data_IF_685190321184
#
_entry.id   IF_685190321184
#
_cell.length_a   1.000
_cell.length_b   1.000
_cell.length_c   1.000
_cell.angle_alpha   90.00
_cell.angle_beta   90.00
_cell.angle_gamma   90.00
#
_symmetry.space_group_name_H-M   'P 1'
#
loop_
_entity.id
_entity.type
_entity.pdbx_description
1 polymer ?
#
# COMPACT_ATOMS: atom_id res chain seq x y z
N UNK A 1 -27.84 38.05 35.40
CA UNK A 1 -27.02 37.73 33.79
C UNK A 1 -27.25 36.82 33.06
N UNK A 2 -28.62 37.26 32.72
CA UNK A 2 -29.22 35.75 31.97
C UNK A 2 -28.34 35.59 30.51
N UNK A 3 -28.26 34.66 30.21
CA UNK A 3 -27.78 34.10 28.81
C UNK A 3 -28.54 34.26 27.26
N UNK A 4 -28.13 34.83 26.47
CA UNK A 4 -29.04 35.77 25.42
C UNK A 4 -28.81 34.24 24.19
N UNK A 5 -28.06 33.00 24.62
CA UNK A 5 -28.15 32.14 23.29
C UNK A 5 -28.60 30.77 23.48
N UNK A 6 -29.86 30.31 23.19
CA UNK A 6 -30.24 28.77 23.48
C UNK A 6 -29.26 27.84 22.98
N UNK A 7 -28.90 26.88 23.50
CA UNK A 7 -28.27 25.85 22.69
C UNK A 7 -28.87 25.09 21.62
N UNK A 8 -28.34 24.84 20.51
CA UNK A 8 -28.96 24.29 19.62
C UNK A 8 -29.43 23.02 20.16
N UNK A 9 -30.28 22.46 19.31
CA UNK A 9 -30.76 20.96 19.21
C UNK A 9 -30.30 20.23 19.19
N UNK A 10 -30.07 19.19 19.50
CA UNK A 10 -28.83 17.76 19.15
C UNK A 10 -29.37 17.48 17.90
N UNK A 11 -28.44 16.86 16.45
CA UNK A 11 -28.56 16.79 15.54
C UNK A 11 -29.13 15.40 15.53
N UNK A 12 -30.00 15.28 14.32
CA UNK A 12 -30.68 14.01 14.52
C UNK A 12 -29.91 12.58 14.13
N UNK A 13 -30.01 11.99 14.71
CA UNK A 13 -29.16 10.43 14.98
C UNK A 13 -29.53 9.69 13.47
N UNK A 14 -28.17 10.03 12.60
CA UNK A 14 -27.90 9.38 11.44
C UNK A 14 -28.58 7.90 11.43
N UNK A 15 -29.32 7.06 10.65
CA UNK A 15 -29.76 5.61 10.41
C UNK A 15 -28.19 4.98 10.39
N UNK A 16 -28.08 3.44 11.05
CA UNK A 16 -26.99 2.79 11.31
C UNK A 16 -26.25 2.28 9.63
N UNK A 17 -25.18 2.30 9.19
CA UNK A 17 -24.43 1.82 7.96
C UNK A 17 -25.24 0.52 7.52
N UNK A 18 -25.60 0.21 6.57
CA UNK A 18 -26.32 -1.14 5.99
C UNK A 18 -24.98 -1.99 6.45
N UNK A 19 -25.45 -3.42 6.79
CA UNK A 19 -24.75 -4.68 7.22
C UNK A 19 -23.49 -5.07 6.00
N UNK A 20 -22.74 -4.60 6.49
CA UNK A 20 -21.46 -5.10 5.87
C UNK A 20 -21.37 -6.52 5.33
N UNK A 21 -20.69 -6.80 3.90
CA UNK A 21 -21.01 -8.23 2.96
C UNK A 21 -19.60 -8.35 4.07
N UNK A 22 -19.53 -9.68 4.35
CA UNK A 22 -18.28 -10.37 5.17
C UNK A 22 -18.01 -11.27 3.91
N UNK A 23 -17.28 -10.15 2.43
CA UNK A 23 -16.51 -11.11 1.62
C UNK A 23 -15.57 -11.25 2.35
N UNK A 24 -14.54 -12.06 1.59
CA UNK A 24 -13.50 -13.03 2.27
C UNK A 24 -12.77 -11.95 1.05
N UNK A 25 -12.72 -10.79 0.25
CA UNK A 25 -12.39 -10.43 -0.58
C UNK A 25 -12.44 -8.85 -0.84
N UNK A 26 -11.59 -7.94 -0.98
CA UNK A 26 -11.68 -6.84 -1.40
C UNK A 26 -12.09 -6.83 -2.74
N UNK A 27 -13.48 -5.98 -2.74
CA UNK A 27 -13.76 -5.67 -4.25
C UNK A 27 -12.86 -4.28 -4.84
N UNK A 28 -12.50 -4.27 -6.21
CA UNK A 28 -12.71 -3.08 -6.56
C UNK A 28 -13.88 -2.31 -7.06
N UNK A 29 -13.68 -0.77 -7.03
CA UNK A 29 -15.16 -0.21 -6.80
C UNK A 29 -15.01 0.07 -8.28
N UNK A 30 -16.31 0.17 -9.02
CA UNK A 30 -16.86 0.84 -10.17
C UNK A 30 -15.63 1.77 -10.80
N UNK A 31 -15.48 1.30 -11.77
CA UNK A 31 -14.31 2.87 -12.72
C UNK A 31 -15.28 3.69 -13.62
N UNK A 32 -14.73 4.77 -13.66
CA UNK A 32 -15.12 5.38 -15.12
C UNK A 32 -14.46 4.32 -16.68
N UNK A 33 -15.73 4.23 -17.24
CA UNK A 33 -15.22 3.59 -18.53
C UNK A 33 -14.30 4.09 -19.36
N UNK A 34 -14.20 5.51 -19.41
CA UNK A 34 -13.06 6.61 -19.61
C UNK A 34 -11.46 6.23 -19.25
N UNK A 35 -11.51 5.73 -18.01
CA UNK A 35 -9.97 5.17 -17.67
C UNK A 35 -9.43 4.19 -18.55
N UNK A 36 -10.38 3.32 -19.35
CA UNK A 36 -9.71 2.29 -20.49
C UNK A 36 -9.02 2.97 -21.53
N UNK A 37 -9.57 3.72 -22.46
CA UNK A 37 -8.80 4.21 -23.37
C UNK A 37 -8.11 5.05 -23.21
N UNK A 38 -7.85 5.86 -22.12
CA UNK A 38 -6.53 6.64 -21.21
C UNK A 38 -5.86 5.71 -20.64
N UNK A 39 -6.18 4.40 -20.47
CA UNK A 39 -4.74 3.46 -20.14
C UNK A 39 -4.26 3.20 -21.37
N UNK A 40 -4.87 2.63 -22.28
CA UNK A 40 -4.54 2.22 -23.32
C UNK A 40 -3.79 3.21 -24.21
N UNK A 41 -3.85 4.42 -24.18
CA UNK A 41 -3.14 5.40 -24.90
C UNK A 41 -1.55 5.89 -24.01
N UNK A 42 -1.48 5.55 -22.56
CA UNK A 42 -0.49 5.90 -21.94
C UNK A 42 1.37 4.81 -22.66
N UNK A 43 2.03 5.14 -22.89
CA UNK A 43 3.19 4.52 -23.12
C UNK A 43 3.58 3.54 -22.13
N UNK A 44 3.65 2.19 -23.01
CA UNK A 44 3.98 1.05 -22.19
C UNK A 44 4.64 1.14 -20.44
N UNK A 45 5.90 1.70 -21.14
CA UNK A 45 7.28 2.03 -20.23
C UNK A 45 6.66 3.10 -18.92
N UNK A 46 5.57 3.86 -18.78
CA UNK A 46 4.98 4.43 -17.81
C UNK A 46 3.62 3.49 -16.78
N UNK A 47 4.69 3.96 -15.29
CA UNK A 47 3.51 3.45 -14.42
C UNK A 47 3.36 3.87 -13.19
N UNK A 48 1.90 4.04 -13.05
CA UNK A 48 1.34 4.95 -12.13
C UNK A 48 0.80 3.92 -11.11
N UNK A 49 0.91 4.40 -9.57
CA UNK A 49 0.80 3.41 -9.13
C UNK A 49 1.21 4.64 -8.07
N UNK A 50 0.83 3.70 -6.53
CA UNK A 50 0.92 4.66 -5.07
C UNK A 50 1.82 3.92 -4.05
N UNK A 51 2.23 4.71 -3.26
CA UNK A 51 3.15 3.69 -1.70
C UNK A 51 2.65 2.66 -0.96
N UNK A 52 0.96 2.21 -1.12
CA UNK A 52 0.59 1.42 -0.67
C UNK A 52 -0.52 1.20 -1.36
N UNK A 53 -1.58 0.13 -0.76
CA UNK A 53 -2.90 -0.38 -1.17
C UNK A 53 -3.58 -0.85 0.12
N UNK A 54 -3.11 0.55 0.97
CA UNK A 54 -3.78 -0.20 2.33
C UNK A 54 -4.94 1.06 2.82
N UNK A 55 -4.71 2.30 2.17
CA UNK A 55 -5.35 3.39 2.23
C UNK A 55 -6.90 3.29 2.46
N UNK A 56 -7.46 3.21 3.18
CA UNK A 56 -8.66 3.43 3.87
C UNK A 56 -9.96 4.41 2.83
N UNK A 57 -9.04 5.50 2.89
CA UNK A 57 -10.01 6.68 2.26
C UNK A 57 -10.32 6.62 0.82
N UNK A 58 -9.71 5.30 0.05
CA UNK A 58 -9.80 5.11 -0.93
C UNK A 58 -11.24 4.70 -1.54
N UNK A 59 -11.91 4.60 -0.69
CA UNK A 59 -13.70 3.73 -1.41
C UNK A 59 -13.91 4.80 -2.16
N UNK A 60 -15.06 4.29 -3.21
CA UNK A 60 -15.84 5.27 -4.34
C UNK A 60 -14.71 5.34 -5.62
N UNK A 61 -13.11 5.37 -5.13
CA UNK A 61 -11.87 5.20 -6.24
C UNK A 61 -11.05 3.82 -6.60
N UNK A 62 -10.74 2.99 -5.57
CA UNK A 62 -9.98 2.20 -5.89
C UNK A 62 -10.97 0.75 -4.96
N UNK A 63 -11.82 1.35 -4.14
CA UNK A 63 -12.38 -0.15 -3.27
C UNK A 63 -14.24 0.16 -3.00
N UNK A 64 -14.89 -0.76 -3.44
CA UNK A 64 -16.26 -1.00 -3.26
C UNK A 64 -16.41 -0.36 -2.38
N UNK A 65 -16.14 -0.40 -1.10
CA UNK A 65 -16.93 0.00 0.12
C UNK A 65 -15.51 0.11 1.29
N UNK A 66 -16.26 0.36 2.38
CA UNK A 66 -15.32 0.79 3.73
C UNK A 66 -14.63 -0.76 3.99
N UNK A 67 -13.15 -0.59 4.45
CA UNK A 67 -12.30 -2.15 4.56
C UNK A 67 -11.90 -1.35 6.04
N UNK A 68 -11.55 -2.34 6.62
CA UNK A 68 -10.39 -1.86 7.57
C UNK A 68 -8.84 -2.48 7.12
N UNK A 69 -8.09 -1.31 7.06
CA UNK A 69 -6.38 -1.44 6.88
C UNK A 69 -5.99 -3.01 7.17
N UNK A 70 -6.29 -3.56 7.97
CA UNK A 70 -5.88 -5.40 7.72
C UNK A 70 -6.33 -5.76 7.03
N UNK A 71 -7.56 -6.10 6.71
CA UNK A 71 -8.12 -6.48 5.81
C UNK A 71 -7.71 -6.16 4.65
N UNK A 72 -7.47 -4.87 4.06
CA UNK A 72 -6.93 -3.62 2.61
C UNK A 72 -5.44 -4.36 2.56
N UNK A 73 -4.76 -4.21 3.59
CA UNK A 73 -3.27 -5.24 3.34
C UNK A 73 -3.14 -6.50 3.23
N UNK A 74 -4.13 -7.38 4.03
CA UNK A 74 -4.15 -8.79 3.43
C UNK A 74 -4.56 -9.11 2.05
N UNK A 75 -5.86 -8.71 1.68
CA UNK A 75 -6.28 -8.86 0.69
C UNK A 75 -6.43 -8.01 -0.79
N UNK A 76 -5.97 -6.92 -0.74
CA UNK A 76 -6.38 -5.90 -0.94
C UNK A 76 -5.46 -5.41 -2.24
N UNK A 77 -4.50 -6.09 -2.93
CA UNK A 77 -3.51 -5.81 -3.93
C UNK A 77 -4.37 -6.72 -5.58
N UNK A 78 -5.41 -7.90 -4.97
CA UNK A 78 -5.84 -8.28 -6.05
C UNK A 78 -6.88 -7.23 -6.53
N UNK A 79 -7.63 -6.33 -5.62
CA UNK A 79 -8.08 -5.39 -5.63
C UNK A 79 -7.60 -4.35 -7.03
N UNK A 80 -6.93 -3.52 -5.91
CA UNK A 80 -5.44 -2.39 -6.43
C UNK A 80 -5.32 -2.28 -7.69
N UNK A 81 -5.00 -4.16 -8.26
CA UNK A 81 -4.57 -4.18 -9.82
C UNK A 81 -5.62 -3.89 -10.38
N UNK A 82 -6.92 -4.06 -10.42
CA UNK A 82 -7.66 -3.80 -11.40
C UNK A 82 -7.80 -2.59 -11.76
N UNK A 83 -7.41 -1.73 -10.76
CA UNK A 83 -7.63 -0.02 -11.00
C UNK A 83 -6.96 0.11 -12.77
N UNK A 84 -7.91 0.80 -13.60
CA UNK A 84 -7.16 0.72 -15.06
C UNK A 84 -5.74 1.32 -15.05
N UNK A 85 -5.54 2.36 -14.47
CA UNK A 85 -4.27 3.41 -14.40
C UNK A 85 -3.13 2.69 -13.59
N UNK A 86 -3.03 1.42 -12.44
CA UNK A 86 -2.37 1.27 -11.68
C UNK A 86 -1.73 0.27 -12.77
N UNK A 87 -0.53 -0.13 -12.44
CA UNK A 87 0.42 -0.90 -13.46
C UNK A 87 1.98 -0.91 -12.30
N UNK A 88 1.97 -0.06 -11.17
CA UNK A 88 3.17 -0.33 -10.16
C UNK A 88 2.44 -0.16 -8.94
N UNK A 89 3.12 -0.42 -7.41
CA UNK A 89 2.94 -0.38 -6.66
C UNK A 89 3.82 0.03 -5.43
N UNK A 90 4.42 0.69 -4.80
CA UNK A 90 5.88 1.15 -3.57
C UNK A 90 5.40 -0.59 -2.58
N UNK A 91 6.46 -0.91 -2.33
CA UNK A 91 6.20 -2.41 -0.95
C UNK A 91 6.97 -1.12 0.61
N UNK A 92 6.32 -0.63 1.01
CA UNK A 92 6.62 0.67 1.80
C UNK A 92 7.05 -0.34 3.20
N UNK A 93 6.49 -1.57 3.45
CA UNK A 93 6.57 -2.38 4.72
C UNK A 93 7.57 -2.86 4.97
N UNK A 94 8.33 -3.46 3.72
CA UNK A 94 9.88 -3.59 3.95
C UNK A 94 10.90 -2.59 4.73
N UNK A 95 10.25 -1.63 4.26
CA UNK A 95 11.19 -0.73 5.09
C UNK A 95 11.14 -1.08 7.22
N UNK A 96 10.17 -1.37 7.42
CA UNK A 96 9.82 -1.61 8.36
C UNK A 96 10.36 -3.41 9.28
N UNK A 97 10.37 -3.91 8.15
CA UNK A 97 10.50 -5.53 8.37
C UNK A 97 11.01 -5.87 7.03
N UNK A 98 11.98 -6.22 6.92
CA UNK A 98 12.38 -7.13 6.01
C UNK A 98 11.85 -8.41 4.96
N UNK A 99 11.23 -8.30 4.00
CA UNK A 99 10.52 -9.30 3.20
C UNK A 99 11.00 -10.48 2.90
N UNK A 100 10.95 -11.80 2.96
CA UNK A 100 11.14 -13.18 2.59
C UNK A 100 11.27 -12.93 1.41
N UNK A 101 12.09 -14.34 0.34
CA UNK A 101 11.34 -14.49 -0.75
C UNK A 101 9.98 -14.73 -1.16
N UNK A 102 9.15 -15.60 -0.52
CA UNK A 102 8.12 -16.08 -0.21
C UNK A 102 7.19 -15.21 -0.53
N UNK A 103 7.40 -14.03 0.59
CA UNK A 103 6.60 -13.14 0.58
C UNK A 103 6.22 -12.18 -0.50
N UNK A 104 7.52 -11.92 -1.04
CA UNK A 104 7.85 -11.34 -2.28
C UNK A 104 7.15 -12.04 -3.68
N UNK A 105 7.13 -13.38 -3.33
CA UNK A 105 6.52 -14.37 -4.25
C UNK A 105 5.38 -14.60 -4.08
N UNK A 106 4.53 -14.47 -3.18
CA UNK A 106 3.20 -14.32 -3.20
C UNK A 106 2.35 -12.65 -3.50
N UNK A 107 3.47 -11.73 -3.67
CA UNK A 107 2.74 -10.74 -3.97
C UNK A 107 3.08 -10.58 -5.47
N UNK A 108 4.18 -11.13 -6.20
CA UNK A 108 4.05 -11.56 -7.96
C UNK A 108 2.82 -12.20 -7.91
N UNK A 109 2.46 -13.13 -7.33
CA UNK A 109 1.95 -13.90 -8.36
C UNK A 109 0.08 -13.50 -8.28
N UNK A 110 -0.21 -12.71 -7.41
CA UNK A 110 -1.62 -11.63 -7.64
C UNK A 110 -1.82 -10.71 -8.57
N UNK A 111 -0.93 -10.48 -9.26
CA UNK A 111 -0.86 -9.49 -10.43
C UNK A 111 0.11 -9.50 -11.65
N UNK A 112 -0.27 -8.51 -12.84
CA UNK A 112 -0.22 -9.10 -13.95
C UNK A 112 1.26 -8.85 -14.38
N UNK A 113 1.80 -9.57 -15.24
CA UNK A 113 2.95 -10.08 -16.20
C UNK A 113 3.88 -8.14 -16.10
N UNK A 114 3.27 -7.42 -17.03
CA UNK A 114 3.71 -6.09 -16.76
C UNK A 114 3.86 -5.48 -15.63
N UNK A 115 2.92 -5.71 -14.37
CA UNK A 115 3.05 -5.03 -13.30
C UNK A 115 4.54 -5.32 -12.38
N UNK A 116 4.92 -3.92 -12.18
CA UNK A 116 5.92 -3.72 -11.35
C UNK A 116 6.04 -3.61 -9.64
N UNK A 117 6.72 -3.77 -9.11
CA UNK A 117 7.03 -3.26 -7.08
C UNK A 117 8.05 -2.45 -7.16
N UNK A 118 7.76 -1.46 -6.46
CA UNK A 118 8.83 -0.95 -6.25
C UNK A 118 9.44 -1.36 -4.60
N UNK A 119 10.41 -1.53 -4.60
CA UNK A 119 10.82 -1.52 -2.99
C UNK A 119 11.47 -1.12 -2.05
N UNK A 120 10.86 -0.45 -1.05
CA UNK A 120 11.74 0.44 -0.17
C UNK A 120 12.50 -0.66 0.69
N UNK A 121 13.82 0.16 1.04
CA UNK A 121 15.21 -0.39 1.61
C UNK A 121 14.83 -0.66 3.00
N UNK A 122 15.22 -1.67 3.75
CA UNK A 122 14.65 -1.85 5.40
C UNK A 122 15.58 -0.65 5.74
N UNK A 123 15.15 0.11 6.90
CA UNK A 123 15.78 0.87 7.63
C UNK A 123 16.54 0.30 8.54
N UNK A 124 16.89 -1.11 8.55
CA UNK A 124 17.91 -1.62 9.26
C UNK A 124 19.25 -1.09 8.77
N UNK A 125 19.38 -1.45 7.13
CA UNK A 125 20.18 -0.60 6.44
C UNK A 125 20.11 0.91 5.83
N UNK A 126 19.25 1.54 5.98
CA UNK A 126 18.48 2.96 5.16
C UNK A 126 18.78 3.79 6.49
N UNK A 127 18.26 3.41 7.67
CA UNK A 127 18.20 4.49 8.56
C UNK A 127 19.34 4.68 9.71
N UNK A 128 19.86 5.50 9.56
CA UNK A 128 21.50 6.36 10.16
C UNK A 128 21.03 6.04 11.53
N UNK A 129 19.73 6.07 12.18
CA UNK A 129 19.18 5.92 13.65
C UNK A 129 18.48 4.77 13.67
N UNK A 130 18.81 4.08 14.81
CA UNK A 130 17.75 2.95 15.42
C UNK A 130 16.41 3.95 16.03
N UNK A 131 15.09 3.66 15.95
CA UNK A 131 14.18 4.39 16.03
C UNK A 131 13.51 3.65 17.04
N UNK A 132 12.45 4.20 18.15
CA UNK A 132 11.43 3.56 18.79
C UNK A 132 10.39 2.87 17.88
N UNK A 133 9.39 2.95 18.79
CA UNK A 133 7.90 2.67 18.19
C UNK A 133 7.56 4.42 17.80
N UNK A 134 7.87 5.51 18.20
CA UNK A 134 7.26 6.66 18.45
C UNK A 134 8.12 7.08 17.35
N UNK A 135 9.14 6.56 15.98
CA UNK A 135 10.17 7.06 15.68
C UNK A 135 11.41 7.76 15.99
N UNK A 136 11.19 7.92 17.27
CA UNK A 136 12.51 8.78 18.03
C UNK A 136 13.96 7.83 17.62
N UNK A 137 14.71 8.88 17.36
CA UNK A 137 16.11 8.47 17.36
C UNK A 137 16.08 7.88 18.48
N UNK A 138 16.95 6.71 18.65
CA UNK A 138 17.64 6.46 20.00
C UNK A 138 18.88 5.85 20.11
N UNK A 139 19.31 5.60 18.79
CA UNK A 139 20.87 5.46 18.71
C UNK A 139 21.53 5.37 17.34
N UNK A 140 22.63 5.60 16.94
CA UNK A 140 23.11 5.52 15.92
C UNK A 140 23.07 4.06 14.82
N UNK A 141 22.74 3.89 14.19
CA UNK A 141 22.61 2.38 13.48
C UNK A 141 24.05 1.75 12.96
N UNK A 142 24.51 1.15 13.41
CA UNK A 142 25.61 0.36 12.95
C UNK A 142 26.05 -0.25 11.73
N UNK A 143 24.86 -0.37 11.41
CA UNK A 143 24.69 -1.46 10.37
C UNK A 143 24.33 -0.48 9.13
N UNK A 144 24.36 1.09 9.01
CA UNK A 144 23.79 2.01 8.00
C UNK A 144 24.54 1.99 6.88
N UNK A 145 23.87 1.71 5.71
CA UNK A 145 24.64 1.86 4.41
C UNK A 145 25.55 0.31 4.81
N UNK A 146 25.36 -0.88 5.64
CA UNK A 146 26.28 -2.18 5.12
C UNK A 146 25.72 -2.59 4.16
N UNK A 147 26.01 -3.16 3.11
CA UNK A 147 26.45 -3.78 1.76
C UNK A 147 26.01 -5.15 1.96
N UNK A 148 26.92 -6.05 2.34
CA UNK A 148 26.40 -7.11 2.50
C UNK A 148 24.72 -7.77 3.31
N UNK A 149 24.49 -6.60 3.94
CA UNK A 149 23.61 -6.77 4.96
C UNK A 149 22.51 -6.29 3.72
N UNK A 150 22.82 -5.09 2.95
CA UNK A 150 21.47 -4.95 1.93
C UNK A 150 21.52 -5.82 1.13
N UNK A 151 22.56 -6.38 0.60
CA UNK A 151 22.53 -7.42 -0.25
C UNK A 151 21.72 -8.43 0.21
N UNK A 152 21.68 -8.96 1.47
CA UNK A 152 21.16 -10.60 1.72
C UNK A 152 19.60 -10.38 2.47
N UNK A 153 19.51 -8.80 2.54
CA UNK A 153 18.16 -8.84 3.70
C UNK A 153 17.01 -7.44 2.40
N UNK A 154 17.60 -7.31 1.47
CA UNK A 154 16.75 -6.71 0.68
C UNK A 154 16.77 -6.71 -0.82
N UNK A 155 18.50 -6.75 -1.17
CA UNK A 155 18.44 -6.77 -3.10
C UNK A 155 18.06 -8.14 -3.69
N UNK A 156 18.92 -9.50 -2.60
CA UNK A 156 18.27 -10.82 -2.94
C UNK A 156 17.28 -11.31 -2.65
N UNK A 157 16.72 -11.08 -1.67
CA UNK A 157 14.92 -11.84 -1.73
C UNK A 157 14.22 -11.11 -2.96
N UNK A 158 14.31 -9.51 -3.03
CA UNK A 158 13.38 -9.25 -3.41
C UNK A 158 13.65 -9.34 -5.37
N UNK A 159 14.91 -9.54 -6.04
CA UNK A 159 15.25 -9.66 -7.08
C UNK A 159 14.66 -11.51 -7.29
N UNK A 160 14.62 -12.72 -6.44
CA UNK A 160 14.26 -13.61 -6.42
C UNK A 160 12.45 -13.98 -6.39
N UNK A 161 12.30 -13.19 -5.44
CA UNK A 161 10.67 -13.38 -4.73
C UNK A 161 10.05 -12.77 -5.91
N UNK A 162 10.49 -11.56 -6.82
CA UNK A 162 9.74 -10.42 -7.42
C UNK A 162 9.89 -11.10 -8.84
N UNK A 163 11.12 -11.76 -9.61
CA UNK A 163 11.63 -12.40 -10.57
C UNK A 163 11.48 -10.82 -11.39
N UNK A 164 10.87 -11.07 -12.92
CA UNK A 164 10.83 -9.93 -14.08
C UNK A 164 9.66 -8.90 -13.07
N UNK A 165 9.02 -8.65 -12.48
CA UNK A 165 7.73 -8.04 -11.63
C UNK A 165 8.69 -7.14 -10.86
N UNK A 166 9.73 -7.15 -10.42
CA UNK A 166 10.78 -6.07 -9.59
C UNK A 166 10.66 -5.07 -10.53
N UNK A 167 10.79 -3.68 -9.76
CA UNK A 167 10.77 -2.17 -10.32
C UNK A 167 12.19 -1.44 -9.97
N UNK A 168 11.90 -0.72 -9.00
CA UNK A 168 12.85 -0.12 -8.50
C UNK A 168 13.53 -0.78 -6.89
N UNK A 169 14.53 -0.36 -6.93
CA UNK A 169 15.27 -0.71 -5.33
C UNK A 169 15.11 1.00 -4.81
N UNK A 170 14.25 0.98 -3.88
CA UNK A 170 14.56 2.99 -3.29
C UNK A 170 14.73 2.77 -1.97
#
# INVERSE_FOLDING_TARGET
>A
MDSLFPDPDPPPESPPPPPRKRGSKVQPAAHDPALRPLAAALPPSLHLGTSSWTYAGWVGTVWDQDYSDSMLSRHGLGAYVQHPLFRTVSLDRAFYRPLDVGQYATYAAQVPADFRFVVKAPSLVADAQIRDESGRGMQMNPRFLDPELALRSFVEPATEGLGRKLGALV
#
